data_IF_924409619635
#
_entry.id   IF_924409619635
#
_cell.length_a   1.000
_cell.length_b   1.000
_cell.length_c   1.000
_cell.angle_alpha   90.00
_cell.angle_beta   90.00
_cell.angle_gamma   90.00
#
_symmetry.space_group_name_H-M   'P 1'
#
loop_
_entity.id
_entity.type
_entity.pdbx_description
1 polymer ?
#
# COMPACT_ATOMS: atom_id res chain seq x y z
N UNK A 1 6.49 58.70 56.39
CA UNK A 1 6.66 58.22 54.81
C UNK A 1 7.78 57.97 53.81
N UNK A 2 8.09 57.05 53.57
CA UNK A 2 9.43 57.13 52.51
C UNK A 2 8.76 57.40 51.53
N UNK A 3 9.85 58.91 50.19
CA UNK A 3 9.80 59.37 49.33
C UNK A 3 9.61 58.11 48.33
N UNK A 4 8.72 58.45 47.67
CA UNK A 4 8.36 57.13 46.25
C UNK A 4 9.84 57.94 45.02
N UNK A 5 10.49 56.97 45.35
CA UNK A 5 11.62 56.98 44.41
C UNK A 5 11.22 57.62 43.13
N UNK A 6 12.03 58.48 43.07
CA UNK A 6 12.24 59.51 41.89
C UNK A 6 12.66 58.56 40.65
N UNK A 7 12.41 57.65 40.28
CA UNK A 7 12.96 56.76 38.72
C UNK A 7 13.47 57.60 37.59
N UNK A 8 14.17 57.85 37.17
CA UNK A 8 15.05 58.48 36.12
C UNK A 8 14.32 58.64 35.14
N UNK A 9 13.72 60.13 34.70
CA UNK A 9 12.99 59.95 33.63
C UNK A 9 13.40 60.34 32.59
N UNK A 10 12.71 59.13 31.55
CA UNK A 10 12.89 58.60 30.39
C UNK A 10 13.57 59.34 29.06
N UNK A 11 13.69 61.04 29.29
CA UNK A 11 14.22 61.73 28.69
C UNK A 11 16.05 62.35 28.81
N UNK A 12 16.37 61.19 29.74
CA UNK A 12 18.16 61.21 29.82
C UNK A 12 18.61 60.66 28.43
N UNK A 13 19.36 61.86 28.52
CA UNK A 13 20.39 61.40 26.79
C UNK A 13 21.06 60.46 27.07
N UNK A 14 21.53 60.32 28.27
CA UNK A 14 22.56 58.60 28.28
C UNK A 14 21.66 57.45 28.62
N UNK A 15 20.55 57.52 28.91
CA UNK A 15 19.52 56.58 28.59
C UNK A 15 19.15 56.18 27.25
N UNK A 16 19.18 57.26 26.18
CA UNK A 16 19.01 57.01 24.80
C UNK A 16 20.02 56.49 24.18
N UNK A 17 21.81 56.59 24.72
CA UNK A 17 22.59 56.26 24.52
C UNK A 17 22.99 55.20 25.07
N UNK A 18 22.50 54.28 25.97
CA UNK A 18 22.66 52.98 26.13
C UNK A 18 21.38 52.50 25.32
N UNK A 19 20.75 52.79 25.07
CA UNK A 19 19.85 51.85 24.31
C UNK A 19 20.03 51.90 22.84
N UNK A 20 20.81 53.07 22.48
CA UNK A 20 21.46 52.45 21.12
C UNK A 20 22.72 51.62 21.20
N UNK A 21 23.33 52.13 22.32
CA UNK A 21 24.50 50.95 22.78
C UNK A 21 23.94 49.35 22.45
N UNK A 22 22.55 48.95 23.22
CA UNK A 22 22.36 47.72 23.55
C UNK A 22 21.65 46.88 22.16
N UNK A 23 21.02 48.41 21.55
CA UNK A 23 20.66 47.97 20.22
C UNK A 23 21.29 47.66 19.43
N UNK A 24 22.60 48.19 19.25
CA UNK A 24 23.97 47.96 18.48
C UNK A 24 24.33 46.51 18.96
N UNK A 25 24.48 46.24 19.86
CA UNK A 25 25.03 44.65 20.53
C UNK A 25 24.09 43.47 20.39
N UNK A 26 22.37 43.84 20.23
CA UNK A 26 21.86 43.10 19.60
C UNK A 26 21.66 42.90 18.47
N UNK A 27 22.03 43.21 17.54
CA UNK A 27 22.15 43.34 16.31
C UNK A 27 23.50 42.51 15.63
N UNK A 28 24.54 42.93 16.33
CA UNK A 28 25.96 42.45 15.88
C UNK A 28 25.83 40.91 16.78
N UNK A 29 25.18 40.46 17.94
CA UNK A 29 25.15 38.78 18.64
C UNK A 29 24.13 38.50 17.67
N UNK A 30 23.03 39.07 16.99
CA UNK A 30 22.25 38.26 15.66
C UNK A 30 22.67 37.37 14.64
N UNK A 31 23.39 38.65 13.84
CA UNK A 31 24.39 38.27 12.85
C UNK A 31 25.76 37.40 13.20
N UNK A 32 26.24 37.17 14.53
CA UNK A 32 26.99 36.70 14.69
C UNK A 32 26.26 34.95 14.45
N UNK A 33 25.12 35.02 15.24
CA UNK A 33 24.42 34.06 15.99
C UNK A 33 23.70 33.31 14.17
N UNK A 34 23.65 34.11 13.34
CA UNK A 34 23.27 33.79 12.17
C UNK A 34 24.50 33.17 11.31
N UNK A 35 25.33 33.86 11.39
CA UNK A 35 26.83 33.46 11.00
C UNK A 35 27.11 32.07 11.29
N UNK A 36 26.78 31.72 12.82
CA UNK A 36 26.92 30.31 13.47
C UNK A 36 26.20 29.63 12.88
N UNK A 37 25.17 30.12 12.56
CA UNK A 37 23.89 28.80 12.65
C UNK A 37 24.78 28.46 10.43
N UNK A 38 24.88 29.18 9.78
CA UNK A 38 25.36 28.90 8.43
C UNK A 38 26.59 27.75 8.41
N UNK A 39 27.35 28.43 9.26
CA UNK A 39 28.75 27.50 9.61
C UNK A 39 28.27 25.92 9.63
N UNK A 40 27.55 26.08 10.72
CA UNK A 40 26.92 24.58 11.28
C UNK A 40 26.85 24.10 10.16
N UNK A 41 25.21 24.05 9.48
CA UNK A 41 24.71 24.08 9.03
C UNK A 41 25.72 22.82 7.69
N UNK A 42 26.88 24.09 7.23
CA UNK A 42 27.57 23.80 5.88
C UNK A 42 28.78 22.54 6.74
N UNK A 43 28.89 22.46 7.90
CA UNK A 43 29.88 21.43 8.36
C UNK A 43 28.66 20.05 8.36
N UNK A 44 27.51 20.05 8.67
CA UNK A 44 26.38 18.97 9.02
C UNK A 44 26.21 18.61 7.32
N UNK A 45 26.25 19.27 6.47
CA UNK A 45 26.06 18.93 4.83
C UNK A 45 27.31 18.31 4.48
N UNK A 46 28.84 18.85 4.68
CA UNK A 46 30.17 17.86 4.72
C UNK A 46 29.81 16.67 5.50
N UNK A 47 29.30 16.90 6.86
CA UNK A 47 29.37 15.32 7.63
C UNK A 47 28.71 14.43 6.57
N UNK A 48 27.18 14.59 6.35
CA UNK A 48 26.28 14.06 5.40
C UNK A 48 27.01 13.46 4.11
N UNK A 49 27.53 14.22 3.30
CA UNK A 49 28.34 13.75 2.17
C UNK A 49 29.23 12.76 2.56
N UNK A 50 30.33 12.69 3.75
CA UNK A 50 31.09 11.67 3.71
C UNK A 50 30.31 10.66 4.33
N UNK A 51 29.42 10.03 5.39
CA UNK A 51 28.61 9.24 5.67
C UNK A 51 28.01 9.02 4.75
N UNK A 52 26.98 9.39 3.59
CA UNK A 52 26.31 8.89 2.22
C UNK A 52 27.94 8.11 1.63
N UNK A 53 28.67 8.22 1.61
CA UNK A 53 29.69 8.32 0.80
C UNK A 53 30.76 6.92 1.25
N UNK A 54 31.03 6.64 2.64
CA UNK A 54 31.06 5.67 3.47
C UNK A 54 30.25 4.94 3.49
N UNK A 55 28.62 4.75 3.70
CA UNK A 55 27.44 3.80 3.68
C UNK A 55 27.77 3.13 2.11
N UNK A 56 27.92 4.02 0.85
CA UNK A 56 28.32 3.57 0.09
C UNK A 56 29.81 2.65 -0.33
N UNK A 57 30.61 2.98 0.31
CA UNK A 57 31.65 1.84 0.43
C UNK A 57 31.60 1.16 0.74
N UNK A 58 31.27 0.85 2.07
CA UNK A 58 30.63 -0.29 2.99
C UNK A 58 29.38 -0.78 2.34
N UNK A 59 28.68 -0.45 2.01
CA UNK A 59 27.31 -1.38 0.98
C UNK A 59 28.23 -2.36 -0.32
N UNK A 60 28.98 -1.47 -1.06
CA UNK A 60 30.00 -2.29 -2.07
C UNK A 60 30.82 -3.50 -1.68
N UNK A 61 31.44 -3.10 -0.27
CA UNK A 61 32.35 -4.31 0.63
C UNK A 61 31.41 -5.35 0.82
N UNK A 62 30.11 -4.86 1.39
CA UNK A 62 28.91 -6.25 2.02
C UNK A 62 28.36 -6.80 0.27
N UNK A 63 28.34 -6.26 -0.68
CA UNK A 63 27.20 -6.61 -2.00
C UNK A 63 27.83 -8.00 -1.92
N UNK A 64 29.27 -8.59 -1.93
CA UNK A 64 29.17 -10.05 -2.57
C UNK A 64 29.23 -10.97 -1.45
N UNK A 65 29.02 -10.59 -0.47
CA UNK A 65 28.58 -11.45 0.35
C UNK A 65 27.09 -11.36 0.89
N UNK A 66 26.22 -10.54 0.37
CA UNK A 66 24.86 -10.30 0.53
C UNK A 66 24.46 -11.49 -0.91
N UNK A 67 25.38 -10.96 -2.19
CA UNK A 67 25.05 -12.11 -3.38
C UNK A 67 25.05 -13.29 -2.79
N UNK A 68 26.01 -13.44 -2.13
CA UNK A 68 26.39 -15.15 -1.87
C UNK A 68 25.28 -15.94 -0.97
N UNK A 69 25.29 -14.91 -0.18
CA UNK A 69 23.87 -15.37 1.13
C UNK A 69 22.80 -16.05 0.20
N UNK A 70 22.36 -14.60 -0.55
CA UNK A 70 20.54 -14.92 -1.42
C UNK A 70 20.97 -16.03 -2.23
N UNK A 71 21.96 -16.39 -3.00
CA UNK A 71 22.11 -17.67 -3.92
C UNK A 71 22.47 -19.03 -2.93
N UNK A 72 23.20 -18.99 -1.27
CA UNK A 72 22.77 -19.79 -0.93
C UNK A 72 21.47 -20.31 -0.51
N UNK A 73 21.02 -19.37 -0.11
CA UNK A 73 19.93 -19.24 0.40
C UNK A 73 18.23 -19.49 -1.01
N UNK A 74 18.67 -19.62 -2.27
CA UNK A 74 17.85 -19.61 -2.95
C UNK A 74 18.42 -21.40 -3.25
N UNK A 75 19.01 -21.89 -3.54
CA UNK A 75 19.98 -23.12 -3.79
C UNK A 75 19.26 -23.88 -2.24
N UNK A 76 19.33 -23.82 -0.96
CA UNK A 76 18.67 -24.53 -0.52
C UNK A 76 17.03 -24.92 -0.36
N UNK A 77 16.63 -23.54 -1.03
CA UNK A 77 15.16 -24.11 -0.90
C UNK A 77 14.74 -24.45 -2.22
N UNK A 78 15.77 -24.35 -3.09
CA UNK A 78 15.36 -25.57 -4.33
C UNK A 78 15.75 -26.57 -3.94
N UNK A 79 16.91 -26.84 -3.40
CA UNK A 79 17.18 -28.34 -2.95
C UNK A 79 16.06 -28.90 -2.20
N UNK A 80 15.60 -28.26 -0.75
CA UNK A 80 14.44 -28.85 -0.32
C UNK A 80 13.41 -28.88 -0.88
N UNK A 81 12.65 -28.26 -1.79
CA UNK A 81 11.47 -28.45 -2.83
C UNK A 81 11.75 -29.72 -3.26
N UNK A 82 12.94 -29.95 -3.94
CA UNK A 82 13.23 -31.56 -4.64
C UNK A 82 13.11 -32.58 -3.65
N UNK A 83 13.18 -32.12 -2.52
CA UNK A 83 13.72 -33.51 -1.43
C UNK A 83 12.14 -33.47 -1.18
N UNK A 84 11.08 -32.34 -0.66
CA UNK A 84 9.92 -32.49 -0.56
C UNK A 84 8.95 -33.40 -1.78
N UNK A 85 9.00 -33.59 -2.99
CA UNK A 85 8.84 -33.77 -3.78
C UNK A 85 9.02 -35.34 -4.67
N UNK A 86 10.32 -35.67 -3.89
CA UNK A 86 10.41 -37.17 -4.15
C UNK A 86 9.65 -38.09 -3.08
N UNK A 87 8.47 -38.85 -2.94
CA UNK A 87 8.12 -39.79 -2.70
C UNK A 87 9.25 -40.41 -1.62
N UNK A 88 9.33 -40.72 -0.09
CA UNK A 88 9.90 -41.33 0.44
C UNK A 88 10.20 -42.33 -0.32
N UNK A 89 11.77 -43.30 -0.67
CA UNK A 89 11.67 -44.50 -1.14
C UNK A 89 13.07 -44.86 -0.12
N UNK A 90 12.11 -45.80 0.51
CA UNK A 90 13.24 -45.99 1.81
C UNK A 90 14.85 -46.97 1.68
N UNK A 91 15.30 -46.14 1.09
CA UNK A 91 16.33 -46.42 0.22
C UNK A 91 17.81 -45.67 1.30
N UNK A 92 17.72 -47.09 2.06
CA UNK A 92 18.85 -46.29 3.26
C UNK A 92 20.62 -46.34 2.71
N UNK A 93 20.59 -45.93 1.22
CA UNK A 93 22.05 -45.60 0.62
C UNK A 93 22.30 -44.25 -0.26
N UNK A 94 21.32 -42.97 0.51
CA UNK A 94 21.12 -42.00 0.70
C UNK A 94 21.97 -41.52 1.25
N UNK A 95 23.42 -41.34 1.95
CA UNK A 95 23.92 -40.76 2.70
C UNK A 95 24.40 -38.77 2.37
N UNK A 96 23.96 -39.09 0.88
CA UNK A 96 24.26 -37.37 0.63
C UNK A 96 22.16 -37.93 -0.04
N UNK A 97 21.70 -36.50 0.05
CA UNK A 97 20.33 -36.46 -0.26
C UNK A 97 19.90 -36.56 -1.54
N UNK A 98 19.17 -37.37 -1.89
CA UNK A 98 18.22 -38.18 -3.07
C UNK A 98 17.88 -36.59 -3.84
N UNK A 99 18.28 -35.89 -4.70
CA UNK A 99 18.06 -34.61 -5.67
C UNK A 99 18.19 -35.37 -6.87
N UNK A 100 17.25 -36.73 -6.77
CA UNK A 100 16.78 -37.29 -8.14
C UNK A 100 17.69 -37.56 -9.17
N UNK A 101 19.50 -37.60 -9.19
CA UNK A 101 20.64 -37.45 -9.77
C UNK A 101 20.84 -35.52 -10.63
N UNK A 102 20.09 -35.01 -10.50
CA UNK A 102 20.44 -33.47 -10.97
C UNK A 102 21.17 -32.91 -10.77
N UNK A 103 21.76 -32.70 -11.85
CA UNK A 103 23.27 -31.89 -11.21
C UNK A 103 22.49 -29.69 -10.74
N UNK A 104 23.51 -29.49 -9.99
CA UNK A 104 23.19 -28.20 -9.47
C UNK A 104 23.44 -27.07 -10.61
N UNK A 105 24.03 -27.37 -11.86
CA UNK A 105 24.30 -26.25 -12.92
C UNK A 105 22.36 -26.44 -13.30
N UNK A 106 22.09 -27.68 -13.46
CA UNK A 106 20.57 -27.24 -14.11
C UNK A 106 19.75 -26.95 -13.35
N UNK A 107 20.11 -26.95 -12.19
CA UNK A 107 18.98 -26.12 -11.21
C UNK A 107 19.07 -24.99 -11.47
N UNK A 108 19.97 -24.38 -11.57
CA UNK A 108 20.53 -22.96 -11.74
C UNK A 108 19.32 -21.72 -12.13
N UNK A 109 18.74 -22.43 -13.67
CA UNK A 109 17.00 -21.38 -13.42
C UNK A 109 16.06 -21.20 -12.53
N UNK A 110 15.96 -22.35 -11.84
CA UNK A 110 15.27 -22.62 -11.10
C UNK A 110 15.22 -21.55 -10.08
N UNK A 111 16.69 -21.48 -9.20
CA UNK A 111 17.28 -20.79 -8.72
C UNK A 111 17.11 -19.41 -8.32
N UNK A 112 17.59 -19.17 -9.61
CA UNK A 112 17.33 -17.47 -10.13
C UNK A 112 15.85 -17.37 -10.11
N UNK A 113 15.15 -18.36 -10.50
CA UNK A 113 13.63 -17.51 -10.28
C UNK A 113 13.28 -17.75 -9.03
N UNK A 114 13.92 -18.83 -7.99
CA UNK A 114 13.54 -18.88 -6.58
C UNK A 114 13.77 -17.35 -6.14
N UNK A 115 14.95 -16.81 -5.86
CA UNK A 115 16.06 -15.45 -6.18
C UNK A 115 14.75 -14.56 -6.25
N UNK A 116 14.79 -14.39 -8.04
CA UNK A 116 13.98 -13.44 -8.06
C UNK A 116 12.48 -13.01 -7.76
N UNK A 117 11.97 -14.54 -7.22
CA UNK A 117 10.83 -14.49 -6.90
C UNK A 117 10.79 -13.69 -5.43
N UNK A 118 12.02 -14.00 -4.80
CA UNK A 118 12.27 -13.61 -3.25
C UNK A 118 12.40 -12.25 -3.38
N UNK A 119 12.29 -11.44 -4.26
CA UNK A 119 13.30 -10.12 -4.40
C UNK A 119 12.35 -9.25 -3.70
N UNK A 120 12.24 -8.34 -2.55
CA UNK A 120 11.50 -7.17 -1.88
C UNK A 120 10.73 -6.52 -2.73
N UNK A 121 10.99 -6.18 -3.78
CA UNK A 121 10.28 -5.34 -5.35
C UNK A 121 9.40 -6.11 -6.14
N UNK A 122 9.40 -7.48 -5.58
CA UNK A 122 8.16 -7.94 -6.59
C UNK A 122 7.66 -8.98 -5.61
N UNK A 123 8.11 -8.88 -4.23
CA UNK A 123 7.00 -9.35 -2.99
C UNK A 123 6.20 -8.25 -2.58
N UNK A 124 6.23 -6.84 -2.58
CA UNK A 124 5.96 -5.33 -2.74
C UNK A 124 4.87 -5.63 -3.71
N UNK A 125 5.50 -5.75 -5.06
CA UNK A 125 4.62 -5.97 -6.27
C UNK A 125 3.08 -6.71 -6.75
N UNK A 126 3.57 -8.00 -5.92
CA UNK A 126 2.56 -8.88 -5.51
C UNK A 126 1.56 -8.94 -4.69
N UNK A 127 1.76 -8.38 -3.18
CA UNK A 127 0.97 -7.80 -2.30
C UNK A 127 0.36 -6.22 -3.19
N UNK A 128 0.77 -5.33 -3.70
CA UNK A 128 -0.20 -4.44 -4.21
C UNK A 128 -1.27 -5.32 -5.14
N UNK A 129 -0.33 -6.07 -6.05
CA UNK A 129 -1.42 -6.75 -7.18
C UNK A 129 -2.50 -7.45 -6.49
N UNK A 130 -2.18 -8.19 -5.52
CA UNK A 130 -3.16 -9.13 -4.47
C UNK A 130 -4.52 -7.91 -3.69
N UNK A 131 -4.05 -6.77 -3.13
CA UNK A 131 -4.72 -5.68 -2.92
C UNK A 131 -5.86 -5.09 -3.81
N UNK A 132 -5.29 -5.01 -4.91
CA UNK A 132 -6.19 -4.86 -6.50
C UNK A 132 -6.92 -5.84 -6.72
N UNK A 133 -7.01 -6.88 -6.87
CA UNK A 133 -7.36 -8.28 -6.94
C UNK A 133 -8.71 -7.96 -6.05
N UNK A 134 -8.29 -7.64 -4.92
CA UNK A 134 -9.23 -8.36 -3.71
C UNK A 134 -10.05 -7.16 -3.63
N UNK A 135 -9.57 -5.73 -3.81
CA UNK A 135 -10.32 -4.55 -4.13
C UNK A 135 -11.54 -4.76 -5.12
N UNK A 136 -11.08 -5.34 -6.01
CA UNK A 136 -12.08 -5.47 -7.47
C UNK A 136 -12.89 -6.21 -7.15
N UNK A 137 -12.39 -7.62 -6.55
CA UNK A 137 -13.42 -8.74 -6.34
C UNK A 137 -14.60 -8.70 -5.21
N UNK A 138 -13.80 -7.20 -4.12
CA UNK A 138 -14.83 -6.81 -3.46
C UNK A 138 -15.97 -5.74 -3.61
N UNK A 139 -15.65 -5.30 -4.49
CA UNK A 139 -16.38 -4.06 -5.32
C UNK A 139 -15.50 -2.75 -4.44
N UNK A 140 -14.58 -2.55 -3.99
CA UNK A 140 -14.05 -1.96 -3.06
C UNK A 140 -13.12 -0.62 -4.08
N UNK A 141 -12.55 -1.42 -5.00
CA UNK A 141 -12.26 -0.47 -6.23
C UNK A 141 -12.88 -0.89 -7.38
N UNK A 142 -14.03 -0.18 -8.08
CA UNK A 142 -14.72 0.07 -9.07
C UNK A 142 -14.25 0.48 -10.64
N UNK A 143 -14.11 -0.17 -11.49
CA UNK A 143 -14.02 0.75 -12.77
C UNK A 143 -14.67 1.80 -13.21
N UNK A 144 -15.10 3.02 -12.80
CA UNK A 144 -15.96 4.40 -12.98
C UNK A 144 -16.13 3.90 -14.32
N UNK A 145 -15.46 3.63 -15.61
CA UNK A 145 -16.06 3.50 -17.32
C UNK A 145 -17.43 2.15 -16.91
N UNK A 146 -16.65 1.28 -16.64
CA UNK A 146 -17.93 0.32 -16.65
C UNK A 146 -18.68 0.20 -15.76
N UNK A 147 -18.76 0.81 -14.40
CA UNK A 147 -19.46 1.01 -13.70
C UNK A 147 -20.46 1.86 -13.59
N UNK A 148 -20.16 3.29 -14.84
CA UNK A 148 -20.98 3.83 -15.05
C UNK A 148 -22.08 3.53 -16.29
N UNK A 149 -22.05 2.43 -17.07
CA UNK A 149 -22.95 2.10 -17.56
C UNK A 149 -24.09 1.01 -17.09
N UNK A 150 -23.56 0.50 -15.97
CA UNK A 150 -24.61 -0.29 -15.18
C UNK A 150 -25.87 0.64 -14.11
N UNK A 151 -24.66 1.48 -13.62
CA UNK A 151 -25.44 2.84 -12.82
C UNK A 151 -26.14 3.23 -13.63
N UNK A 152 -25.98 4.03 -14.81
CA UNK A 152 -27.17 4.40 -15.81
C UNK A 152 -28.22 3.53 -16.26
N UNK A 153 -27.80 2.32 -16.38
CA UNK A 153 -28.84 0.94 -16.67
C UNK A 153 -30.00 0.74 -15.40
N UNK A 154 -29.65 1.06 -13.64
CA UNK A 154 -29.89 0.99 -12.80
C UNK A 154 -30.99 2.40 -12.58
N UNK A 155 -30.46 3.48 -12.92
CA UNK A 155 -31.39 4.74 -12.58
C UNK A 155 -32.09 4.96 -13.72
N UNK A 156 -31.76 4.89 -15.15
CA UNK A 156 -32.90 4.81 -15.77
C UNK A 156 -33.70 3.39 -16.02
N UNK A 157 -33.60 2.38 -14.91
CA UNK A 157 -34.58 1.36 -15.21
C UNK A 157 -36.27 2.07 -14.67
N UNK A 158 -36.71 1.29 -15.84
CA UNK A 158 -38.58 2.10 -15.42
C UNK A 158 -38.30 1.71 -14.10
N UNK A 159 -39.70 2.76 -13.35
CA UNK A 159 -40.04 2.18 -12.19
C UNK A 159 -41.35 1.36 -12.64
N UNK A 160 -40.83 0.00 -12.05
CA UNK A 160 -42.14 -0.62 -12.60
C UNK A 160 -43.49 0.04 -11.27
N UNK A 161 -44.35 0.49 -11.93
CA UNK A 161 -45.23 1.09 -11.05
C UNK A 161 -45.69 0.28 -9.75
N UNK A 162 -45.87 1.10 -8.60
CA UNK A 162 -45.77 0.29 -7.53
C UNK A 162 -47.05 -0.84 -7.54
N UNK A 163 -46.49 -2.08 -7.59
CA UNK A 163 -47.73 -2.99 -7.55
C UNK A 163 -48.46 -2.63 -6.24
N UNK A 164 -49.70 -2.38 -6.46
CA UNK A 164 -51.19 -1.63 -5.74
C UNK A 164 -50.59 -2.93 -5.30
N UNK A 165 -51.12 -2.44 -3.38
CA UNK A 165 -50.89 -3.19 -2.53
C UNK A 165 -52.56 -3.98 -2.26
N UNK A 166 -52.45 -5.04 -2.91
CA UNK A 166 -53.39 -5.36 -2.79
C UNK A 166 -53.93 -5.87 -1.27
N UNK A 167 -54.81 -4.30 -0.38
CA UNK A 167 -55.67 -4.75 1.01
C UNK A 167 -55.45 -5.79 1.74
N UNK A 168 -54.90 -6.75 2.21
CA UNK A 168 -54.64 -7.84 3.11
C UNK A 168 -56.10 -7.78 3.97
N UNK A 169 -57.18 -8.16 3.58
CA UNK A 169 -58.50 -8.20 4.37
C UNK A 169 -58.22 -9.03 4.80
N UNK A 170 -57.92 -8.98 5.89
CA UNK A 170 -57.65 -9.76 7.72
C UNK A 170 -59.03 -10.79 8.06
N UNK A 171 -59.30 -11.64 6.76
CA UNK A 171 -60.42 -12.76 7.21
C UNK A 171 -59.97 -13.77 8.06
N UNK A 172 -60.01 -13.91 9.64
CA UNK A 172 -59.66 -14.31 10.83
C UNK A 172 -60.71 -15.33 10.65
N UNK A 173 -61.09 -16.57 9.76
CA UNK A 173 -61.86 -17.65 9.66
C UNK A 173 -60.34 -18.56 10.95
N UNK A 174 -61.15 -18.86 11.98
CA UNK A 174 -60.80 -20.23 13.06
C UNK A 174 -61.23 -21.11 12.03
N UNK A 175 -60.11 -22.20 12.09
CA UNK A 175 -60.19 -23.24 11.87
C UNK A 175 -59.57 -24.28 12.82
N UNK A 176 -59.61 -25.05 13.63
CA UNK A 176 -59.35 -25.83 14.65
C UNK A 176 -58.82 -27.15 13.81
N UNK A 177 -57.42 -27.71 14.35
CA UNK A 177 -56.55 -28.77 13.43
C UNK A 177 -57.13 -30.24 13.83
N UNK A 178 -57.36 -30.66 12.55
CA UNK A 178 -57.24 -32.71 12.21
C UNK A 178 -56.73 -32.85 10.50
N UNK A 179 -55.84 -33.18 11.31
CA UNK A 179 -55.16 -34.57 10.69
C UNK A 179 -55.01 -34.81 8.76
N UNK A 180 -54.42 -34.71 7.70
CA UNK A 180 -54.08 -36.07 6.71
C UNK A 180 -54.93 -36.23 6.00
N UNK A 181 -54.29 -36.48 4.67
CA UNK A 181 -53.42 -36.36 3.61
C UNK A 181 -53.65 -35.76 2.54
N UNK A 182 -52.85 -35.21 1.83
CA UNK A 182 -52.47 -35.11 0.01
C UNK A 182 -53.59 -34.99 -0.80
N UNK A 183 -52.99 -34.54 -1.71
CA UNK A 183 -53.17 -34.06 -3.32
C UNK A 183 -54.33 -33.71 -3.87
N UNK A 184 -54.41 -31.98 -4.00
CA UNK A 184 -54.33 -31.01 -4.87
C UNK A 184 -54.46 -30.01 -4.95
N UNK A 185 -52.92 -29.07 -5.56
CA UNK A 185 -53.57 -28.06 -6.32
C UNK A 185 -53.95 -26.77 -5.72
N UNK A 186 -53.12 -26.36 -4.79
CA UNK A 186 -52.48 -24.61 -5.30
C UNK A 186 -52.12 -23.48 -4.39
N UNK A 187 -50.75 -22.83 -5.42
CA UNK A 187 -50.18 -21.40 -5.07
C UNK A 187 -50.29 -21.01 -3.85
N UNK A 188 -49.22 -21.25 -2.52
CA UNK A 188 -48.30 -19.83 -1.91
C UNK A 188 -47.46 -20.07 -1.19
N UNK A 189 -46.26 -19.58 -1.82
CA UNK A 189 -45.19 -19.70 -1.34
C UNK A 189 -44.14 -20.39 -1.90
N UNK A 190 -43.45 -20.24 -3.10
CA UNK A 190 -42.02 -20.03 -3.62
C UNK A 190 -41.51 -18.48 -3.67
N UNK A 191 -40.83 -18.66 -3.27
CA UNK A 191 -39.92 -16.90 -3.57
C UNK A 191 -38.65 -17.73 -4.71
N UNK A 192 -38.93 -17.86 -5.55
CA UNK A 192 -37.69 -18.61 -6.43
C UNK A 192 -37.74 -17.30 -7.14
N UNK A 193 -36.44 -16.63 -7.42
CA UNK A 193 -36.00 -15.97 -8.77
C UNK A 193 -35.60 -16.75 -9.87
N UNK A 194 -36.12 -16.11 -10.96
CA UNK A 194 -36.11 -16.41 -12.18
C UNK A 194 -34.30 -16.87 -12.65
N UNK A 195 -34.61 -18.06 -13.47
CA UNK A 195 -33.03 -18.36 -13.79
C UNK A 195 -32.24 -17.23 -14.70
N UNK A 196 -31.38 -16.88 -14.31
CA UNK A 196 -30.33 -16.32 -15.48
C UNK A 196 -30.66 -16.81 -16.24
N UNK A 197 -30.83 -16.45 -17.44
CA UNK A 197 -30.21 -17.38 -19.10
C UNK A 197 -29.33 -16.51 -19.50
N UNK A 198 -28.32 -17.21 -19.58
CA UNK A 198 -26.48 -17.17 -19.97
C UNK A 198 -26.97 -17.45 -21.73
N UNK A 199 -27.43 -16.17 -22.10
CA UNK A 199 -27.03 -16.63 -23.58
C UNK A 199 -25.68 -16.41 -23.98
N UNK A 200 -25.12 -16.92 -23.68
CA UNK A 200 -23.70 -17.71 -24.96
C UNK A 200 -24.03 -17.24 -26.64
N UNK A 201 -24.05 -16.38 -26.97
CA UNK A 201 -23.46 -15.82 -28.30
C UNK A 201 -23.12 -14.54 -28.63
N UNK A 202 -22.00 -14.39 -28.59
CA UNK A 202 -21.46 -13.51 -29.67
C UNK A 202 -19.71 -13.80 -29.87
N UNK A 203 -19.43 -14.22 -31.08
CA UNK A 203 -17.65 -14.90 -31.06
C UNK A 203 -17.59 -13.28 -32.21
N UNK A 204 -16.24 -13.58 -32.45
CA UNK A 204 -15.78 -13.13 -33.51
C UNK A 204 -16.03 -10.90 -33.57
N UNK A 205 -14.58 -10.72 -33.46
CA UNK A 205 -13.87 -9.90 -34.06
C UNK A 205 -13.10 -8.95 -33.47
N UNK A 206 -11.75 -8.99 -33.69
CA UNK A 206 -10.84 -9.11 -34.29
C UNK A 206 -10.93 -7.07 -35.05
N UNK A 207 -9.94 -6.84 -34.04
CA UNK A 207 -9.07 -5.28 -34.69
C UNK A 207 -7.85 -5.35 -33.59
N UNK A 208 -6.74 -5.08 -34.19
CA UNK A 208 -5.84 -4.91 -33.16
C UNK A 208 -5.61 -3.44 -33.79
N UNK A 209 -5.04 -2.87 -32.62
CA UNK A 209 -4.71 -1.55 -32.27
C UNK A 209 -3.59 -1.26 -30.73
N UNK A 210 -2.30 -1.22 -31.17
CA UNK A 210 -1.20 -1.21 -30.16
C UNK A 210 -1.17 0.84 -30.61
N UNK A 211 -1.03 1.40 -28.85
CA UNK A 211 -1.17 2.23 -28.67
C UNK A 211 0.20 2.57 -28.37
N UNK A 212 0.96 3.30 -28.67
CA UNK A 212 2.38 3.82 -28.59
C UNK A 212 2.50 4.10 -26.96
N UNK A 213 4.02 3.95 -26.40
CA UNK A 213 4.73 4.26 -25.34
C UNK A 213 4.64 5.99 -25.01
N UNK A 214 3.65 6.74 -24.64
CA UNK A 214 4.01 7.50 -24.27
C UNK A 214 4.75 7.67 -22.87
N UNK A 215 6.18 8.43 -22.58
CA UNK A 215 7.38 8.36 -21.69
C UNK A 215 6.13 9.83 -20.59
N UNK A 216 6.08 8.91 -19.46
CA UNK A 216 5.16 10.04 -18.21
C UNK A 216 6.39 10.56 -17.20
N UNK A 217 6.99 12.02 -17.80
CA UNK A 217 7.68 12.62 -17.02
C UNK A 217 7.36 12.39 -15.18
N UNK A 218 8.98 12.26 -15.09
CA UNK A 218 8.99 12.39 -13.10
C UNK A 218 8.98 13.32 -12.64
N UNK A 219 7.73 13.44 -11.86
CA UNK A 219 7.32 14.54 -10.84
C UNK A 219 7.91 14.00 -9.61
N UNK A 220 9.05 15.04 -9.45
CA UNK A 220 10.06 14.64 -8.27
C UNK A 220 8.85 14.54 -7.08
N UNK A 221 9.45 13.99 -5.73
CA UNK A 221 8.30 13.33 -4.64
C UNK A 221 8.51 14.97 -3.69
N UNK A 222 7.63 15.07 -2.83
CA UNK A 222 7.11 16.05 -1.73
C UNK A 222 8.16 16.10 -0.76
N UNK A 223 8.88 17.07 -0.69
CA UNK A 223 9.49 17.03 0.63
C UNK A 223 8.84 17.17 1.97
N UNK A 224 9.30 15.92 2.59
CA UNK A 224 8.55 16.14 4.12
C UNK A 224 8.95 16.86 4.79
N UNK A 225 8.64 17.77 5.34
CA UNK A 225 8.42 18.68 6.02
C UNK A 225 8.75 18.33 7.90
N UNK A 226 10.23 18.19 8.67
CA UNK A 226 9.89 17.82 9.92
C UNK A 226 9.72 18.91 10.63
N UNK A 227 8.93 19.52 10.89
CA UNK A 227 8.57 20.48 12.14
C UNK A 227 8.39 19.44 13.59
N UNK A 228 9.09 18.86 14.22
CA UNK A 228 8.64 18.46 16.00
C UNK A 228 9.11 20.15 16.55
N UNK A 229 7.73 20.77 16.89
CA UNK A 229 8.25 21.40 18.41
C UNK A 229 7.73 20.73 19.45
N UNK A 230 9.07 20.61 20.39
CA UNK A 230 8.50 19.96 22.11
C UNK A 230 8.66 21.38 22.44
N UNK A 231 7.45 22.09 22.89
CA UNK A 231 6.87 22.22 24.17
C UNK A 231 7.45 21.03 25.33
N UNK A 232 7.92 21.80 26.23
CA UNK A 232 7.96 21.21 27.68
C UNK A 232 9.99 21.53 28.00
#
# INVERSE_FOLDING_TARGET
MADIQNFPKLQDKRLSLIGKQTHRLRKTTSINNDKLKDRCSTYGKAIDRDKRSYDYKMWQKTMPHKQYYIHTKGTQRCLKRIRDQVPDLDDESGMYGVYGGTSLRDLQPQIDTIIKNQHPRVRRLRKTEKLLSDGKTDGRIMNIKESRGMLEAIINRPSFPPRRERGMTLYFKTRRPSTVDTNDITSAGALRLPPLAVSRENTKSGMMFRPKSKSVAFKGLPKRSTTFALDL
#
